data_IF_940163659914
#
_entry.id   IF_940163659914
#
_cell.length_a   1.000
_cell.length_b   1.000
_cell.length_c   1.000
_cell.angle_alpha   90.00
_cell.angle_beta   90.00
_cell.angle_gamma   90.00
#
_symmetry.space_group_name_H-M   'P 1'
#
loop_
_entity.id
_entity.type
_entity.pdbx_description
1 polymer ?
#
# COMPACT_ATOMS: atom_id res chain seq x y z
N UNK A 1 -3.78 -7.61 -6.15
CA UNK A 1 -4.04 -7.80 -4.35
C UNK A 1 -4.18 -9.26 -4.51
N UNK A 2 -3.47 -9.39 -3.02
CA UNK A 2 -3.21 -11.00 -3.00
C UNK A 2 -3.49 -11.39 -1.83
N UNK A 3 -4.71 -12.51 -1.06
CA UNK A 3 -5.17 -12.69 -0.15
C UNK A 3 -4.06 -12.77 1.19
N UNK A 4 -4.65 -11.91 2.22
CA UNK A 4 -3.30 -11.72 3.20
C UNK A 4 -3.41 -12.85 4.27
N UNK A 5 -2.20 -13.57 4.76
CA UNK A 5 -2.36 -14.95 5.26
C UNK A 5 -1.32 -13.96 6.31
N UNK A 6 -1.64 -13.15 7.10
CA UNK A 6 -1.32 -12.47 8.13
C UNK A 6 0.16 -11.86 7.71
N UNK A 7 0.58 -10.91 6.80
CA UNK A 7 1.31 -10.16 6.73
C UNK A 7 1.12 -8.93 6.80
N UNK A 8 2.34 -8.58 7.47
CA UNK A 8 1.76 -7.03 7.82
C UNK A 8 1.79 -5.43 6.29
N UNK A 9 0.88 -4.92 6.56
CA UNK A 9 1.10 -3.86 5.39
C UNK A 9 -0.17 -3.26 4.96
N UNK A 10 -0.32 -2.40 4.20
CA UNK A 10 -1.76 -1.90 3.34
C UNK A 10 -2.45 -2.58 2.90
N UNK A 11 -3.33 -2.40 2.29
CA UNK A 11 -4.77 -3.34 1.57
C UNK A 11 -5.61 -2.05 1.14
N UNK A 12 -6.64 -2.72 0.58
CA UNK A 12 -7.67 -2.13 -0.40
C UNK A 12 -8.56 -1.61 0.21
N UNK A 13 -9.51 -0.65 0.66
CA UNK A 13 -10.08 0.33 1.41
C UNK A 13 -11.02 1.10 0.81
N UNK A 14 -12.16 1.47 1.10
CA UNK A 14 -13.47 2.34 0.87
C UNK A 14 -12.96 3.84 1.55
N UNK A 15 -12.27 4.69 1.29
CA UNK A 15 -11.75 5.78 1.99
C UNK A 15 -12.94 7.55 1.23
N UNK A 16 -13.54 7.65 2.47
CA UNK A 16 -14.15 9.07 2.54
C UNK A 16 -13.08 9.92 2.73
N UNK A 17 -13.17 11.16 1.91
CA UNK A 17 -11.99 12.22 1.95
C UNK A 17 -13.27 13.20 2.85
N UNK A 18 -12.53 14.69 3.48
CA UNK A 18 -12.88 15.72 3.78
C UNK A 18 -14.11 16.16 3.43
N UNK A 19 -14.16 16.36 2.16
CA UNK A 19 -15.56 16.71 0.83
C UNK A 19 -16.53 15.62 1.00
N UNK A 20 -16.33 14.35 1.53
CA UNK A 20 -17.29 13.73 1.50
C UNK A 20 -17.42 12.40 0.42
N UNK A 21 -16.26 12.67 -0.39
CA UNK A 21 -16.24 12.08 -1.95
C UNK A 21 -15.85 10.42 -0.99
N UNK A 22 -16.52 9.27 -1.88
CA UNK A 22 -16.07 7.99 -1.76
C UNK A 22 -15.11 7.59 -2.77
N UNK A 23 -13.87 6.80 -2.54
CA UNK A 23 -13.07 6.34 -3.45
C UNK A 23 -12.28 5.19 -2.98
N UNK A 24 -11.97 4.43 -4.14
CA UNK A 24 -11.04 3.08 -3.76
C UNK A 24 -9.16 3.70 -3.65
N UNK A 25 -8.64 3.78 -2.23
CA UNK A 25 -7.79 3.81 -2.45
C UNK A 25 -6.65 2.70 -2.00
N UNK A 26 -5.32 3.09 -1.01
CA UNK A 26 -4.75 1.51 -0.50
C UNK A 26 -4.22 2.48 0.73
N UNK A 27 -4.34 1.78 1.86
CA UNK A 27 -4.27 2.27 3.14
C UNK A 27 -3.44 1.43 3.99
N UNK A 28 -2.42 1.86 4.23
CA UNK A 28 -1.05 1.55 5.12
C UNK A 28 -1.88 1.81 6.43
N UNK A 29 -1.83 0.50 7.30
CA UNK A 29 -1.89 0.30 8.81
C UNK A 29 -1.75 1.65 9.63
N UNK A 30 -0.51 1.97 9.44
CA UNK A 30 -0.68 4.18 10.43
C UNK A 30 -1.00 4.72 9.50
N UNK A 31 -1.86 4.94 8.79
CA UNK A 31 -3.30 5.65 8.25
C UNK A 31 -4.37 5.38 9.12
N UNK A 32 -4.68 4.23 9.95
CA UNK A 32 -5.82 3.90 10.70
C UNK A 32 -6.25 4.48 11.95
N UNK A 33 -7.17 4.85 12.37
CA UNK A 33 -7.49 5.19 13.41
C UNK A 33 -7.84 4.38 14.72
N UNK A 34 -6.71 3.47 14.99
CA UNK A 34 -7.09 2.22 16.37
C UNK A 34 -7.64 2.73 17.24
N UNK A 35 -8.03 3.80 17.42
CA UNK A 35 -9.33 4.65 18.91
C UNK A 35 -10.40 4.18 18.00
N UNK A 36 -10.54 4.39 17.00
CA UNK A 36 -11.96 4.29 15.99
C UNK A 36 -12.40 2.63 15.94
N UNK A 37 -13.06 2.79 16.95
CA UNK A 37 -13.92 0.85 16.71
C UNK A 37 -14.26 0.77 15.15
N UNK A 38 -15.00 1.69 14.69
CA UNK A 38 -15.80 0.83 13.36
C UNK A 38 -14.08 1.21 12.34
N UNK A 39 -13.41 1.65 12.41
CA UNK A 39 -12.22 1.95 11.34
C UNK A 39 -10.74 0.30 11.88
N UNK A 40 -11.31 -0.35 13.22
CA UNK A 40 -10.74 -1.12 13.64
C UNK A 40 -11.10 -2.43 13.19
N UNK A 41 -12.82 -2.47 13.18
CA UNK A 41 -13.31 -3.91 12.33
C UNK A 41 -13.08 -3.86 11.43
N UNK A 42 -13.17 -2.57 10.48
CA UNK A 42 -13.13 -2.90 8.90
C UNK A 42 -11.86 -3.33 8.64
N UNK A 43 -10.86 -3.14 9.16
CA UNK A 43 -9.36 -2.84 9.02
C UNK A 43 -9.25 -4.93 9.33
N UNK A 44 -9.64 -5.35 10.50
CA UNK A 44 -9.71 -6.80 10.76
C UNK A 44 -10.70 -7.96 10.18
N UNK A 45 -11.26 -7.38 9.50
CA UNK A 45 -12.34 -7.96 8.10
C UNK A 45 -11.47 -7.53 7.05
N UNK A 46 -10.79 -7.31 6.63
CA UNK A 46 -9.45 -7.01 5.48
C UNK A 46 -8.85 -8.13 5.15
N UNK A 47 -9.33 -9.01 3.67
CA UNK A 47 -9.04 -9.84 3.11
C UNK A 47 -8.03 -9.63 2.31
N UNK A 48 -7.63 -9.02 2.00
CA UNK A 48 -6.39 -8.66 0.88
C UNK A 48 -5.46 -7.76 1.20
N UNK A 49 -4.44 -7.52 1.05
CA UNK A 49 -3.42 -6.76 0.97
C UNK A 49 -2.38 -6.16 -0.21
N UNK A 50 -2.02 -5.11 -0.26
CA UNK A 50 -1.32 -4.50 -1.58
C UNK A 50 0.54 -5.17 -1.15
N UNK A 51 0.27 -6.32 -2.57
CA UNK A 51 1.67 -6.20 -3.11
C UNK A 51 2.68 -5.53 -3.92
N UNK A 52 2.26 -4.27 -3.91
CA UNK A 52 2.81 -3.28 -5.08
C UNK A 52 3.13 -3.58 -6.19
N UNK A 53 2.30 -4.36 -6.71
CA UNK A 53 1.82 -4.67 -7.99
C UNK A 53 1.36 -4.02 -9.02
N UNK A 54 1.63 -2.72 -9.44
CA UNK A 54 0.62 -1.51 -10.11
C UNK A 54 0.76 -1.09 -11.44
N UNK A 55 -0.41 -1.16 -11.80
CA UNK A 55 -0.46 -0.60 -13.66
C UNK A 55 -0.76 0.72 -13.71
N UNK A 56 -0.61 1.65 -13.73
CA UNK A 56 -0.65 3.17 -14.03
C UNK A 56 -1.18 3.69 -15.43
N UNK A 57 -2.36 4.30 -15.77
CA UNK A 57 -2.41 4.81 -16.58
C UNK A 57 -2.02 6.39 -16.41
N UNK A 58 -0.76 6.50 -16.91
CA UNK A 58 -0.42 8.20 -17.08
C UNK A 58 -0.51 9.22 -17.67
N UNK A 59 -1.27 8.78 -18.81
CA UNK A 59 -1.92 9.60 -20.05
C UNK A 59 -3.62 9.73 -19.77
N UNK A 60 -3.98 11.13 -20.29
CA UNK A 60 -5.24 10.90 -20.73
C UNK A 60 -5.52 10.45 -22.19
N UNK A 61 -6.97 10.44 -22.01
CA UNK A 61 -8.00 9.78 -23.61
C UNK A 61 -7.31 10.55 -24.81
N UNK A 62 -6.64 11.95 -24.89
CA UNK A 62 -5.79 12.56 -26.01
C UNK A 62 -4.35 12.23 -25.95
N UNK A 63 -3.89 11.06 -24.87
CA UNK A 63 -1.94 10.63 -25.06
C UNK A 63 -1.24 11.91 -24.32
N UNK A 64 -1.74 12.86 -23.63
CA UNK A 64 -1.68 13.82 -22.98
C UNK A 64 -1.06 13.50 -21.15
N UNK A 65 0.48 13.62 -20.77
CA UNK A 65 0.66 12.93 -19.52
C UNK A 65 -0.04 13.85 -18.60
N UNK A 66 -0.77 13.33 -17.32
CA UNK A 66 -0.89 13.87 -16.13
C UNK A 66 0.23 14.25 -15.09
N UNK A 67 -0.02 15.74 -14.66
CA UNK A 67 0.65 15.59 -13.90
C UNK A 67 0.31 15.08 -12.18
N UNK A 68 1.15 14.08 -11.93
CA UNK A 68 1.13 12.66 -10.87
C UNK A 68 0.99 13.78 -9.18
N UNK A 69 1.73 14.84 -9.49
CA UNK A 69 1.82 15.59 -8.15
C UNK A 69 0.09 16.01 -7.94
N UNK A 70 -1.26 16.16 -8.91
CA UNK A 70 -1.76 16.20 -8.65
C UNK A 70 -2.96 15.47 -7.85
N UNK A 71 -2.58 14.23 -7.95
CA UNK A 71 -3.24 12.91 -7.34
C UNK A 71 -2.67 12.40 -6.18
N UNK A 72 -2.11 12.99 -5.31
CA UNK A 72 -1.49 13.09 -3.74
C UNK A 72 -1.74 13.26 -3.35
N UNK A 73 -2.24 13.43 -1.69
CA UNK A 73 -2.74 13.76 -0.78
C UNK A 73 -1.99 13.71 0.10
N UNK A 74 -1.68 15.50 0.25
CA UNK A 74 -0.45 15.68 0.65
C UNK A 74 -0.24 15.52 2.74
N UNK A 75 -1.75 15.23 3.16
CA UNK A 75 -2.03 15.30 4.75
C UNK A 75 -2.11 13.62 4.78
N UNK A 76 -1.69 13.07 3.83
CA UNK A 76 -1.76 11.51 4.44
C UNK A 76 -0.62 10.93 4.34
N UNK A 77 0.65 11.92 4.59
CA UNK A 77 2.06 11.52 5.13
C UNK A 77 2.47 10.89 6.23
N UNK A 78 3.11 10.42 6.51
CA UNK A 78 3.34 9.75 7.78
C UNK A 78 4.36 9.84 8.40
N UNK A 79 4.96 9.51 10.28
CA UNK A 79 6.26 9.58 10.74
C UNK A 79 6.60 8.24 10.98
N UNK A 80 7.40 7.64 10.37
CA UNK A 80 8.30 5.98 10.95
C UNK A 80 9.34 6.38 11.85
N UNK A 81 8.99 5.42 12.47
CA UNK A 81 10.36 5.33 13.79
C UNK A 81 11.36 4.28 12.64
N UNK A 82 12.43 4.89 12.46
CA UNK A 82 13.67 3.99 11.77
C UNK A 82 14.69 3.66 12.95
N UNK A 83 15.98 2.93 12.84
CA UNK A 83 16.89 2.72 13.18
C UNK A 83 18.42 2.90 12.28
N UNK A 84 18.91 4.01 12.90
CA UNK A 84 20.14 4.02 11.68
C UNK A 84 21.30 4.25 12.47
N UNK A 85 22.30 3.29 12.15
CA UNK A 85 23.30 3.39 12.77
C UNK A 85 23.27 3.24 14.31
N UNK A 86 22.45 2.51 15.18
CA UNK A 86 21.83 1.94 16.41
C UNK A 86 21.50 2.96 16.92
N UNK A 87 20.92 4.29 16.06
CA UNK A 87 20.11 5.11 17.15
C UNK A 87 18.97 5.63 16.74
N UNK A 88 17.89 5.70 17.31
CA UNK A 88 16.51 5.28 17.11
C UNK A 88 16.63 7.05 16.30
N UNK A 89 15.90 6.83 14.88
CA UNK A 89 15.32 8.69 14.25
C UNK A 89 13.96 8.45 13.96
N UNK A 90 13.24 9.64 13.82
CA UNK A 90 12.07 9.79 13.10
C UNK A 90 11.99 10.15 11.66
N UNK A 91 11.61 9.82 10.70
CA UNK A 91 11.42 9.88 9.32
C UNK A 91 10.03 10.13 9.20
N UNK A 92 10.10 11.23 8.42
CA UNK A 92 8.91 11.75 7.96
C UNK A 92 8.70 11.09 6.38
N UNK A 93 7.78 9.92 5.78
CA UNK A 93 7.14 9.31 4.76
C UNK A 93 6.43 10.30 3.89
N UNK A 94 6.73 11.02 2.91
CA UNK A 94 5.82 11.95 1.93
C UNK A 94 5.56 11.11 1.27
N UNK A 95 3.97 11.40 1.66
CA UNK A 95 2.76 11.00 0.23
C UNK A 95 3.17 10.36 -1.02
N UNK A 96 2.55 8.91 -1.28
CA UNK A 96 3.03 8.74 -3.09
C UNK A 96 1.87 7.59 -3.09
N UNK A 97 2.32 7.09 -4.21
CA UNK A 97 1.76 6.04 -5.40
C UNK A 97 1.73 4.53 -4.57
N UNK A 98 3.00 4.50 -3.97
CA UNK A 98 2.73 2.95 -3.26
C UNK A 98 1.97 3.11 -1.44
N UNK A 99 2.55 3.99 -0.88
CA UNK A 99 2.50 4.20 0.41
C UNK A 99 1.06 4.54 0.92
N UNK A 100 -0.21 4.30 0.24
CA UNK A 100 -1.24 4.67 0.86
C UNK A 100 -1.61 6.11 0.51
N UNK A 101 -1.03 7.17 0.08
CA UNK A 101 -1.21 8.58 -0.03
C UNK A 101 -1.70 8.61 -1.57
N UNK A 102 -1.93 7.56 -2.17
CA UNK A 102 -2.66 8.16 -3.76
C UNK A 102 -4.18 8.28 -3.92
N UNK A 103 -4.28 9.49 -3.75
CA UNK A 103 -5.24 9.67 -3.61
C UNK A 103 -5.89 10.45 -4.86
N UNK A 104 -7.72 10.68 -5.45
CA UNK A 104 -7.98 11.28 -6.93
C UNK A 104 -7.76 10.41 -7.57
N UNK A 105 -7.16 9.07 -7.76
CA UNK A 105 -7.14 7.95 -8.86
C UNK A 105 -8.69 7.43 -9.37
N UNK A 106 -8.77 7.26 -10.47
CA UNK A 106 -9.94 5.89 -10.94
C UNK A 106 -8.57 4.87 -10.58
N UNK A 107 -9.47 3.73 -9.43
CA UNK A 107 -8.81 2.76 -9.11
C UNK A 107 -9.59 1.41 -9.00
N UNK A 108 -9.16 0.54 -9.97
CA UNK A 108 -9.81 -0.55 -9.79
C UNK A 108 -8.57 -2.09 -9.11
N UNK A 109 -9.25 -2.59 -8.01
CA UNK A 109 -8.88 -3.58 -7.30
C UNK A 109 -8.81 -5.19 -8.13
N UNK A 110 -7.74 -6.08 -8.50
CA UNK A 110 -7.49 -7.02 -9.10
C UNK A 110 -6.87 -7.76 -8.20
N UNK A 111 -7.67 -8.88 -7.73
CA UNK A 111 -7.18 -9.96 -7.10
C UNK A 111 -6.53 -10.70 -7.82
N UNK A 112 -5.29 -11.42 -7.61
CA UNK A 112 -4.17 -12.08 -8.38
C UNK A 112 -3.75 -12.84 -7.28
N UNK A 113 -3.00 -14.16 -8.02
CA UNK A 113 -2.90 -15.46 -6.82
C UNK A 113 -1.53 -14.95 -6.36
N UNK A 114 -1.80 -15.84 -5.31
CA UNK A 114 -0.58 -15.47 -4.01
C UNK A 114 0.61 -15.82 -4.20
N UNK A 115 0.62 -16.69 -5.57
CA UNK A 115 2.30 -16.99 -5.98
C UNK A 115 2.94 -15.47 -6.58
N UNK A 116 1.72 -15.25 -7.24
CA UNK A 116 2.24 -13.77 -7.88
C UNK A 116 3.54 -12.57 -7.13
N UNK A 117 3.27 -13.14 -5.86
CA UNK A 117 4.16 -12.03 -4.49
C UNK A 117 4.61 -13.41 -3.78
N UNK A 118 5.99 -12.63 -3.91
CA UNK A 118 7.19 -13.32 -3.16
C UNK A 118 7.82 -12.58 -2.62
N UNK A 119 7.90 -11.78 -1.33
CA UNK A 119 8.53 -10.67 -0.96
C UNK A 119 9.79 -11.02 -0.43
N UNK A 120 10.90 -10.66 -0.23
CA UNK A 120 12.29 -10.63 0.40
C UNK A 120 12.35 -9.46 1.66
N UNK A 121 11.81 -9.86 3.02
CA UNK A 121 11.82 -8.88 4.31
C UNK A 121 13.15 -9.19 5.03
N UNK A 122 13.60 -10.09 4.46
CA UNK A 122 15.09 -10.60 5.79
C UNK A 122 15.75 -11.35 4.85
N UNK A 123 17.01 -11.67 5.00
CA UNK A 123 17.53 -12.59 4.16
C UNK A 123 17.43 -13.93 4.50
N UNK A 124 16.86 -14.56 5.54
CA UNK A 124 16.33 -15.91 5.16
C UNK A 124 14.86 -15.97 4.29
N UNK A 125 14.68 -14.58 4.10
CA UNK A 125 13.34 -15.35 2.99
C UNK A 125 13.82 -15.37 1.70
N UNK A 126 14.72 -15.15 1.28
CA UNK A 126 15.77 -15.92 0.29
C UNK A 126 15.79 -17.47 0.45
N UNK A 127 15.96 -18.03 1.33
CA UNK A 127 16.02 -19.40 1.39
C UNK A 127 14.54 -20.28 1.05
N UNK A 128 13.12 -19.15 0.93
CA UNK A 128 12.13 -20.22 0.57
C UNK A 128 12.52 -20.81 -0.88
N UNK A 129 11.43 -21.47 -1.21
CA UNK A 129 11.45 -22.35 -2.55
C UNK A 129 11.72 -21.28 -3.61
N UNK A 130 10.48 -20.52 -3.63
CA UNK A 130 10.49 -19.56 -4.86
C UNK A 130 11.75 -18.58 -5.01
N UNK A 131 12.68 -18.40 -4.04
CA UNK A 131 13.60 -17.85 -4.48
C UNK A 131 15.06 -18.53 -4.61
N UNK A 132 14.84 -20.16 -4.89
CA UNK A 132 16.07 -20.67 -5.08
C UNK A 132 16.16 -21.43 -6.48
N UNK A 133 16.66 -21.48 -7.05
CA UNK A 133 17.02 -22.24 -8.13
C UNK A 133 16.53 -23.27 -7.99
N UNK A 134 15.74 -23.80 -9.23
CA UNK A 134 15.42 -25.08 -9.12
C UNK A 134 16.83 -26.23 -9.27
N UNK A 135 17.18 -27.03 -8.24
CA UNK A 135 18.42 -27.91 -8.23
C UNK A 135 18.26 -28.68 -9.31
N UNK A 136 19.65 -28.35 -10.42
CA UNK A 136 19.80 -29.54 -11.22
C UNK A 136 20.21 -30.70 -10.55
#
# INVERSE_FOLDING_TARGET
MVKNEGEPGGGPFWVKNENGIISLQIIESNQIDFLNEKQVEIFKKSTHFNPVDLVCGIKNYKGLKFNLLEYVDENMGFIVEKTKNGKPIKAFELPGLWNGAMAYWNTIFVEVPLTTFNPVKTVNDLLKPAHQSENE
#
